data_IF_563598262187
#
_entry.id   IF_563598262187
#
_cell.length_a   1.000
_cell.length_b   1.000
_cell.length_c   1.000
_cell.angle_alpha   90.00
_cell.angle_beta   90.00
_cell.angle_gamma   90.00
#
_symmetry.space_group_name_H-M   'P 1'
#
loop_
_entity.id
_entity.type
_entity.pdbx_description
1 polymer ?
#
# COMPACT_ATOMS: atom_id res chain seq x y z
N UNK A 1 9.19 -11.16 8.83
CA UNK A 1 8.17 -10.50 7.93
C UNK A 1 8.91 -9.65 7.33
N UNK A 2 8.71 -10.17 5.73
CA UNK A 2 9.30 -9.19 4.62
C UNK A 2 8.36 -8.19 4.31
N UNK A 3 8.32 -6.88 4.57
CA UNK A 3 7.87 -6.09 4.00
C UNK A 3 8.47 -4.72 3.49
N UNK A 4 9.87 -5.01 3.24
CA UNK A 4 10.62 -4.43 2.36
C UNK A 4 10.74 -4.65 1.00
N UNK A 5 10.63 -3.79 0.14
CA UNK A 5 10.93 -4.13 -1.35
C UNK A 5 11.84 -2.80 -2.32
N UNK A 6 12.67 -3.28 -3.33
CA UNK A 6 13.17 -2.23 -3.58
C UNK A 6 12.60 -1.22 -4.99
N UNK A 7 12.75 -0.42 -5.03
CA UNK A 7 11.43 0.26 -5.88
C UNK A 7 12.12 0.45 -7.30
N UNK A 8 11.14 1.14 -7.75
CA UNK A 8 11.66 1.60 -9.35
C UNK A 8 12.37 2.63 -9.15
N UNK A 9 13.24 3.38 -8.36
CA UNK A 9 13.85 3.98 -8.35
C UNK A 9 15.40 3.32 -8.15
N UNK A 10 15.30 2.09 -7.57
CA UNK A 10 16.23 1.45 -6.84
C UNK A 10 16.58 1.75 -5.87
N UNK A 11 15.41 2.69 -5.04
CA UNK A 11 15.12 2.61 -3.59
C UNK A 11 15.00 1.06 -2.57
N UNK A 12 15.28 1.03 -1.57
CA UNK A 12 14.51 0.05 -0.55
C UNK A 12 13.73 0.93 0.36
N UNK A 13 12.46 0.23 0.24
CA UNK A 13 11.32 0.99 0.80
C UNK A 13 10.25 -0.03 1.91
N UNK A 14 9.91 0.71 2.44
CA UNK A 14 9.47 -0.28 3.82
C UNK A 14 7.69 0.17 3.24
N UNK A 15 6.99 -1.04 3.18
CA UNK A 15 5.02 -1.49 3.26
C UNK A 15 4.53 -1.96 3.87
N UNK A 16 3.12 -1.49 3.78
CA UNK A 16 2.50 -2.73 5.07
C UNK A 16 1.37 -2.88 3.76
N UNK A 17 1.09 -4.21 3.87
CA UNK A 17 -0.23 -3.98 2.83
C UNK A 17 -0.81 -5.27 3.40
N UNK A 18 -1.94 -4.97 3.10
CA UNK A 18 -3.38 -5.52 3.66
C UNK A 18 -4.25 -6.12 2.80
N UNK A 19 -4.79 -7.82 2.62
CA UNK A 19 -5.62 -8.08 1.69
C UNK A 19 -6.78 -8.27 2.40
N UNK A 20 -8.16 -7.75 2.12
CA UNK A 20 -9.61 -7.76 2.19
C UNK A 20 -10.06 -9.06 1.46
N UNK A 21 -9.86 -9.50 0.43
CA UNK A 21 -10.09 -10.87 0.06
C UNK A 21 -10.27 -10.77 -1.44
N UNK A 22 -10.20 -11.87 -2.50
CA UNK A 22 -11.41 -12.08 -3.32
C UNK A 22 -12.92 -11.55 -3.48
N UNK A 23 -13.02 -10.80 -4.83
CA UNK A 23 -13.99 -10.13 -5.13
C UNK A 23 -14.43 -8.76 -4.83
N UNK A 24 -13.16 -8.37 -3.99
CA UNK A 24 -13.15 -6.60 -3.91
C UNK A 24 -12.31 -6.42 -4.79
N UNK A 25 -12.94 -4.97 -5.61
CA UNK A 25 -12.10 -4.76 -6.70
C UNK A 25 -10.77 -3.50 -5.85
N UNK A 26 -10.86 -3.13 -4.81
CA UNK A 26 -10.03 -1.97 -4.19
C UNK A 26 -9.22 -3.44 -3.47
N UNK A 27 -8.96 -4.31 -3.68
CA UNK A 27 -8.54 -5.91 -3.04
C UNK A 27 -7.45 -5.32 -2.08
N UNK A 28 -6.32 -4.81 -2.30
CA UNK A 28 -5.18 -4.58 -1.37
C UNK A 28 -5.08 -3.37 -1.17
N UNK A 29 -4.78 -3.15 0.47
CA UNK A 29 -4.22 -1.79 0.68
C UNK A 29 -3.20 -1.68 0.98
N UNK A 30 -2.23 -0.30 0.37
CA UNK A 30 -0.83 -0.10 0.63
C UNK A 30 -0.42 1.18 1.81
N UNK A 31 0.02 0.58 2.58
CA UNK A 31 0.34 1.84 3.42
C UNK A 31 1.95 1.81 3.16
N UNK A 32 2.86 3.24 3.05
CA UNK A 32 3.58 3.11 2.33
C UNK A 32 4.38 4.31 3.27
N UNK A 33 5.38 3.16 4.47
CA UNK A 33 5.72 3.61 5.59
C UNK A 33 7.05 4.33 5.44
N UNK A 34 7.88 4.20 4.65
CA UNK A 34 8.82 4.78 4.13
C UNK A 34 8.73 5.78 3.46
N UNK A 35 7.18 6.67 2.89
CA UNK A 35 7.21 7.67 2.08
C UNK A 35 6.54 8.70 3.33
N UNK A 36 6.63 8.04 4.56
CA UNK A 36 6.05 9.82 5.68
C UNK A 36 6.06 10.93 5.58
N UNK A 37 5.16 11.89 5.77
CA UNK A 37 5.33 12.82 5.84
C UNK A 37 4.46 13.64 7.13
N UNK A 38 4.69 15.24 7.17
CA UNK A 38 4.24 15.51 8.15
C UNK A 38 2.75 16.65 7.45
N UNK A 39 2.07 16.61 7.78
CA UNK A 39 1.04 17.67 7.69
C UNK A 39 1.34 19.10 8.46
N UNK A 40 0.34 20.41 7.97
CA UNK A 40 0.65 21.89 8.37
C UNK A 40 0.76 21.92 10.33
N UNK A 41 0.14 20.88 10.43
CA UNK A 41 0.49 20.51 12.51
C UNK A 41 1.60 20.16 12.64
N UNK A 42 2.03 19.50 12.32
CA UNK A 42 3.29 18.82 12.60
C UNK A 42 3.40 17.06 12.76
N UNK A 43 1.64 17.00 12.45
CA UNK A 43 1.28 15.23 12.52
C UNK A 43 2.16 14.36 11.35
N UNK A 44 3.20 13.27 11.79
CA UNK A 44 3.25 12.59 10.98
C UNK A 44 2.02 11.22 10.33
N UNK A 45 2.24 11.68 8.85
CA UNK A 45 1.17 10.29 7.97
C UNK A 45 1.90 9.79 6.90
N UNK A 46 1.10 8.63 6.92
CA UNK A 46 1.88 7.95 5.67
C UNK A 46 0.82 7.29 4.47
N UNK A 47 1.05 8.16 3.37
CA UNK A 47 0.13 7.74 2.03
C UNK A 47 -0.30 6.40 1.73
N UNK A 48 -1.06 6.44 1.52
CA UNK A 48 -2.20 5.05 1.25
C UNK A 48 -2.89 4.84 -0.17
N UNK A 49 -2.45 3.47 -0.50
CA UNK A 49 -2.77 3.64 -1.47
C UNK A 49 -4.06 2.08 -1.49
N UNK A 50 -4.74 2.22 -2.90
CA UNK A 50 -5.56 0.75 -3.13
C UNK A 50 -5.29 -0.06 -4.35
N UNK A 51 -5.88 -0.86 -4.79
CA UNK A 51 -5.41 -1.48 -5.68
C UNK A 51 -5.62 -2.90 -5.74
N UNK A 52 -6.47 -3.06 -7.03
CA UNK A 52 -6.96 -4.55 -7.21
C UNK A 52 -5.85 -5.80 -8.00
N UNK A 53 -6.39 -6.61 -8.06
CA UNK A 53 -5.05 -7.91 -7.93
C UNK A 53 -4.26 -7.30 -9.81
N UNK A 54 -4.99 -6.80 -10.85
CA UNK A 54 -4.13 -6.15 -11.49
C UNK A 54 -4.13 -4.70 -11.96
N UNK A 55 -3.57 -4.20 -11.29
CA UNK A 55 -3.80 -2.93 -11.21
C UNK A 55 -3.19 -2.00 -12.21
N UNK A 56 -2.63 -2.90 -13.58
CA UNK A 56 -2.46 -2.14 -14.99
C UNK A 56 -3.42 -2.39 -15.79
N UNK A 57 -4.74 -3.41 -16.14
CA UNK A 57 -5.63 -4.17 -16.34
C UNK A 57 -6.56 -2.85 -16.91
N UNK A 58 -6.97 -2.54 -18.08
CA UNK A 58 -7.96 -1.37 -18.32
C UNK A 58 -9.31 -1.61 -17.50
N UNK A 59 -9.70 -2.65 -16.86
CA UNK A 59 -10.80 -2.44 -15.60
C UNK A 59 -10.27 -2.93 -13.96
N UNK A 60 -8.78 -2.79 -14.17
CA UNK A 60 -8.32 -2.90 -12.80
C UNK A 60 -8.38 -1.44 -12.22
N UNK A 61 -7.74 -0.88 -11.22
CA UNK A 61 -7.63 0.35 -9.89
C UNK A 61 -6.57 0.06 -9.71
N UNK A 62 -6.03 0.91 -9.61
CA UNK A 62 -4.93 1.52 -8.56
C UNK A 62 -5.15 3.38 -8.34
N UNK A 63 -5.16 3.51 -7.58
CA UNK A 63 -5.30 5.08 -6.50
C UNK A 63 -4.85 5.37 -5.27
N UNK A 64 -4.53 6.45 -4.91
CA UNK A 64 -4.01 7.11 -3.96
C UNK A 64 -5.18 7.61 -2.70
N UNK A 65 -5.95 6.68 -1.80
CA UNK A 65 -7.18 6.81 -1.24
C UNK A 65 -6.49 7.51 0.31
N UNK A 66 -6.07 8.48 0.50
CA UNK A 66 -5.74 9.11 1.48
C UNK A 66 -4.49 8.65 2.63
N UNK A 67 -4.41 9.43 3.21
CA UNK A 67 -3.25 9.17 4.86
C UNK A 67 -3.74 8.58 5.88
N UNK A 68 -2.66 8.00 5.89
CA UNK A 68 -2.67 6.83 7.78
C UNK A 68 -1.68 7.99 8.68
N UNK A 69 -2.54 8.32 9.82
CA UNK A 69 -2.08 8.57 11.06
C UNK A 69 -2.04 7.53 11.95
N UNK A 70 -0.80 7.23 12.47
CA UNK A 70 -0.32 6.14 13.11
C UNK A 70 -0.99 6.02 14.57
N UNK A 71 -1.68 6.70 15.25
CA UNK A 71 -1.47 7.48 16.49
C UNK A 71 -3.34 7.40 16.51
N UNK A 72 -3.85 7.63 15.38
CA UNK A 72 -5.41 7.84 15.57
C UNK A 72 -6.04 6.38 15.10
N UNK A 73 -7.28 6.16 15.80
CA UNK A 73 -7.97 4.95 15.78
C UNK A 73 -8.61 4.92 14.40
N UNK A 74 -8.67 3.93 13.91
CA UNK A 74 -9.14 3.37 12.21
C UNK A 74 -10.19 2.49 12.58
N UNK A 75 -11.46 2.67 12.30
CA UNK A 75 -12.20 1.84 12.28
C UNK A 75 -13.09 1.11 10.96
N UNK A 76 -12.70 1.29 10.34
CA UNK A 76 -12.32 0.57 9.20
C UNK A 76 -11.67 -0.90 9.16
N UNK A 77 -12.14 -1.94 8.38
CA UNK A 77 -11.55 -3.02 8.19
C UNK A 77 -10.29 -3.38 6.79
N UNK A 78 -9.28 -2.90 6.96
CA UNK A 78 -8.60 -3.61 5.96
C UNK A 78 -8.88 -4.72 5.52
N UNK A 79 -8.65 -5.41 6.23
CA UNK A 79 -8.72 -7.26 5.73
C UNK A 79 -7.65 -7.93 6.68
N UNK A 80 -6.42 -8.98 5.96
CA UNK A 80 -5.79 -9.53 6.80
C UNK A 80 -4.16 -8.83 5.87
N UNK A 81 -3.41 -8.53 7.21
CA UNK A 81 -2.05 -8.21 7.05
C UNK A 81 -1.36 -9.52 5.87
N UNK A 82 -0.69 -8.90 4.69
CA UNK A 82 0.53 -10.02 4.23
C UNK A 82 1.38 -9.84 5.24
N UNK A 83 2.10 -10.57 5.25
CA UNK A 83 3.02 -10.73 6.01
C UNK A 83 4.54 -11.04 5.26
N UNK A 84 4.46 -11.96 4.49
CA UNK A 84 5.83 -11.24 3.21
C UNK A 84 5.03 -10.80 1.83
N UNK A 85 5.57 -9.81 1.52
CA UNK A 85 4.73 -8.96 0.04
C UNK A 85 5.09 -9.81 -0.72
N UNK A 86 6.11 -10.57 -0.87
CA UNK A 86 6.36 -10.81 -2.12
C UNK A 86 5.55 -12.29 -2.48
N UNK A 87 4.99 -12.99 -1.96
CA UNK A 87 4.03 -13.73 -2.30
C UNK A 87 2.50 -12.91 -2.77
N UNK A 88 2.36 -12.11 -3.21
CA UNK A 88 1.49 -11.10 -3.72
C UNK A 88 1.43 -11.14 -5.24
N UNK A 89 0.46 -10.90 -5.83
CA UNK A 89 0.65 -11.38 -7.27
C UNK A 89 1.65 -10.29 -7.90
N UNK A 90 2.54 -10.66 -8.78
CA UNK A 90 3.53 -9.89 -9.46
C UNK A 90 3.02 -8.72 -10.02
N UNK A 91 1.71 -8.25 -10.61
CA UNK A 91 1.41 -7.25 -11.36
C UNK A 91 0.84 -6.30 -9.52
N UNK A 92 0.31 -6.81 -8.68
CA UNK A 92 0.36 -5.75 -7.64
C UNK A 92 2.18 -5.47 -7.56
N UNK A 93 3.08 -6.49 -7.21
CA UNK A 93 4.52 -6.20 -6.65
C UNK A 93 5.12 -4.54 -7.55
N UNK A 94 4.68 -4.85 -9.09
CA UNK A 94 5.07 -3.94 -9.89
C UNK A 94 4.49 -2.44 -9.92
N UNK A 95 3.43 -2.67 -9.21
CA UNK A 95 2.58 -1.08 -8.69
C UNK A 95 3.18 -0.47 -7.78
N UNK A 96 3.61 -1.39 -6.26
CA UNK A 96 3.96 -1.13 -5.37
C UNK A 96 5.67 -0.47 -5.54
N UNK A 97 5.94 -0.76 -6.62
CA UNK A 97 7.55 -0.49 -6.98
C UNK A 97 7.16 0.80 -7.55
N UNK A 98 6.28 1.54 -8.19
CA UNK A 98 6.33 2.51 -8.82
C UNK A 98 5.83 3.61 -8.42
N UNK A 99 4.51 3.62 -6.91
CA UNK A 99 3.66 4.02 -6.30
C UNK A 99 5.20 4.28 -5.29
N UNK A 100 6.16 3.99 -4.12
CA UNK A 100 6.90 4.04 -3.35
C UNK A 100 8.07 5.30 -4.21
N UNK A 101 8.81 5.99 -2.93
CA UNK A 101 9.62 7.12 -3.50
C UNK A 101 10.79 6.46 -2.85
#
# INVERSE_FOLDING_TARGET
MNNVITNANGVKVKVRVYDIGDGEIDRYTIICVSDKGKDSSGLVYYPVFACSENPFHPQGIGMYVGDYYPYRRHSYNLGKRVKDIMILPEKVIEYIKLITR
#
